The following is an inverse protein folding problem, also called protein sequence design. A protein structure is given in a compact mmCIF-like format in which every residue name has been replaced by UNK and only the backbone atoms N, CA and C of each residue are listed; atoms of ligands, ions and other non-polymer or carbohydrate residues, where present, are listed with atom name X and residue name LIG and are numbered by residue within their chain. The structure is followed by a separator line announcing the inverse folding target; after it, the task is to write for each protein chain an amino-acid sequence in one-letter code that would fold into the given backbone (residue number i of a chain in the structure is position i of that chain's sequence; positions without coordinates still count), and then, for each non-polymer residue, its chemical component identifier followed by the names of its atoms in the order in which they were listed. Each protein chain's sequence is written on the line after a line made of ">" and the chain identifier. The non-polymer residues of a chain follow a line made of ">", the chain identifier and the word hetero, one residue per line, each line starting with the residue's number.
data_IF_856668412117
#
_entry.id   IF_856668412117
#
_cell.length_a   1.000
_cell.length_b   1.000
_cell.length_c   1.000
_cell.angle_alpha   90.00
_cell.angle_beta   90.00
_cell.angle_gamma   90.00
#
_symmetry.space_group_name_H-M   'P 1'
#
loop_
_entity.id
_entity.type
_entity.pdbx_description
1 polymer ?
#
# COMPACT_ATOMS: atom_id res chain seq x y z
N UNK A 1 29.39 -88.17 21.89
CA UNK A 1 29.51 -88.04 20.27
C UNK A 1 29.62 -87.07 19.86
N UNK A 2 31.24 -86.16 19.41
CA UNK A 2 31.91 -86.37 19.14
C UNK A 2 31.42 -86.11 17.63
N UNK A 3 31.75 -84.68 17.23
CA UNK A 3 32.85 -83.89 17.31
C UNK A 3 33.29 -83.90 15.80
N UNK A 4 33.57 -82.82 14.97
CA UNK A 4 34.70 -82.49 14.34
C UNK A 4 34.12 -81.39 12.94
N UNK A 5 34.35 -80.10 13.05
CA UNK A 5 35.35 -78.95 12.96
C UNK A 5 35.72 -79.42 11.61
N UNK A 6 36.26 -78.17 10.89
CA UNK A 6 36.71 -77.28 10.02
C UNK A 6 36.94 -75.77 9.98
N UNK A 7 37.52 -75.07 10.23
CA UNK A 7 37.78 -73.31 9.41
C UNK A 7 39.02 -73.19 9.08
N UNK A 8 38.81 -72.03 8.05
CA UNK A 8 39.63 -71.18 7.55
C UNK A 8 39.44 -70.14 6.77
N UNK A 9 38.80 -68.77 6.78
CA UNK A 9 39.69 -67.67 6.59
C UNK A 9 40.55 -67.40 5.16
N UNK A 10 40.87 -66.05 4.07
CA UNK A 10 40.74 -65.05 4.68
C UNK A 10 40.98 -64.27 3.03
N UNK A 11 39.66 -63.37 3.43
CA UNK A 11 39.99 -61.67 2.53
C UNK A 11 39.89 -61.97 0.86
N UNK A 12 38.43 -61.49 0.74
CA UNK A 12 38.64 -60.31 -0.92
C UNK A 12 37.17 -59.18 -0.76
N UNK A 13 37.06 -58.28 -0.30
CA UNK A 13 35.75 -57.15 -0.54
C UNK A 13 35.37 -57.38 -1.54
N UNK A 14 33.65 -57.44 -1.46
CA UNK A 14 32.39 -56.73 -2.57
C UNK A 14 31.67 -57.07 -1.85
N UNK A 15 30.35 -56.02 -1.63
CA UNK A 15 29.03 -56.12 -1.31
C UNK A 15 28.34 -55.75 -0.30
N UNK A 16 28.14 -54.44 0.40
CA UNK A 16 27.46 -54.22 1.22
C UNK A 16 25.93 -54.56 1.44
N UNK A 17 25.64 -54.83 2.48
CA UNK A 17 23.62 -55.23 2.72
C UNK A 17 23.32 -53.84 2.11
N UNK A 18 22.19 -54.57 2.09
CA UNK A 18 20.51 -53.23 1.89
C UNK A 18 20.39 -52.84 2.66
N UNK A 19 20.70 -51.78 3.41
CA UNK A 19 20.40 -51.02 4.87
C UNK A 19 18.80 -50.15 3.86
N UNK A 20 17.84 -49.95 4.38
CA UNK A 20 16.58 -49.67 4.00
C UNK A 20 16.94 -47.71 4.04
N UNK A 21 16.71 -47.16 3.00
CA UNK A 21 16.87 -45.79 3.36
C UNK A 21 15.32 -45.39 4.09
N UNK A 22 15.55 -44.54 5.15
CA UNK A 22 14.38 -43.65 5.79
C UNK A 22 14.91 -42.03 5.28
N UNK A 23 14.36 -41.82 4.12
CA UNK A 23 15.24 -40.64 3.45
C UNK A 23 14.52 -39.26 4.47
N UNK A 24 14.92 -38.44 5.26
CA UNK A 24 14.81 -37.49 6.17
C UNK A 24 13.93 -36.66 5.12
N UNK A 25 12.84 -36.18 5.25
CA UNK A 25 11.92 -35.02 5.17
C UNK A 25 12.40 -34.00 5.94
N UNK A 26 13.27 -32.91 5.65
CA UNK A 26 13.61 -32.06 6.86
C UNK A 26 12.22 -30.91 5.94
N UNK A 27 11.12 -30.97 6.86
CA UNK A 27 10.29 -30.14 7.03
C UNK A 27 10.78 -28.94 7.34
N UNK A 28 11.60 -28.19 7.34
CA UNK A 28 11.35 -26.27 7.55
C UNK A 28 10.12 -26.13 8.08
N UNK A 29 9.93 -25.95 9.41
CA UNK A 29 9.13 -25.65 10.00
C UNK A 29 8.95 -24.05 9.91
N UNK A 30 7.96 -23.66 8.50
CA UNK A 30 7.11 -22.35 8.54
C UNK A 30 6.94 -22.17 9.73
N UNK A 31 7.19 -21.05 10.92
CA UNK A 31 6.60 -20.92 11.48
C UNK A 31 5.01 -19.89 10.93
N UNK A 32 4.43 -20.25 10.82
CA UNK A 32 3.27 -19.50 10.36
C UNK A 32 3.17 -18.39 11.80
N UNK A 33 3.48 -17.10 11.07
CA UNK A 33 3.14 -15.83 11.58
C UNK A 33 1.49 -16.28 12.35
N UNK A 34 1.23 -16.45 13.70
CA UNK A 34 0.00 -16.45 14.06
C UNK A 34 -0.13 -14.19 14.30
N UNK A 35 -1.18 -13.96 13.32
CA UNK A 35 -0.70 -12.36 12.97
C UNK A 35 -2.32 -12.12 12.92
N UNK A 36 -3.34 -13.16 14.10
CA UNK A 36 -4.76 -12.45 15.02
C UNK A 36 -4.40 -11.81 16.46
N UNK A 37 -3.54 -10.32 16.56
CA UNK A 37 -3.31 -10.00 17.35
C UNK A 37 -4.62 -9.57 18.40
N UNK A 38 -5.76 -10.26 18.43
CA UNK A 38 -6.60 -10.10 19.33
C UNK A 38 -7.73 -8.57 19.16
N UNK A 39 -7.61 -7.80 18.09
CA UNK A 39 -8.29 -7.15 17.49
C UNK A 39 -9.98 -7.78 17.77
N UNK A 40 -11.10 -7.49 18.04
CA UNK A 40 -12.24 -7.90 18.11
C UNK A 40 -13.13 -6.76 16.96
N UNK A 41 -12.95 -7.04 15.77
CA UNK A 41 -14.17 -6.38 14.65
C UNK A 41 -15.28 -5.77 15.54
N UNK A 42 -15.71 -4.46 15.61
CA UNK A 42 -17.30 -4.52 15.98
C UNK A 42 -18.10 -4.88 14.73
N UNK A 43 -19.50 -5.69 15.41
CA UNK A 43 -20.51 -5.78 14.28
C UNK A 43 -21.12 -5.15 13.77
N UNK A 44 -21.07 -3.75 14.11
CA UNK A 44 -21.47 -2.29 13.02
C UNK A 44 -20.96 -1.62 13.29
N UNK A 45 -21.03 -0.50 11.68
CA UNK A 45 -20.13 0.65 12.13
C UNK A 45 -20.68 2.11 12.93
N UNK A 46 -20.12 3.13 12.79
CA UNK A 46 -20.39 4.61 13.80
C UNK A 46 -21.56 5.01 13.75
N UNK A 47 -22.34 4.37 12.86
CA UNK A 47 -23.82 4.21 12.07
C UNK A 47 -24.88 3.67 12.43
N UNK A 48 -24.39 2.44 13.10
CA UNK A 48 -25.26 1.36 13.75
C UNK A 48 -25.34 0.43 12.39
N UNK A 49 -24.73 0.52 11.66
CA UNK A 49 -24.66 -0.67 9.84
C UNK A 49 -23.66 -1.50 9.85
N UNK A 50 -24.19 -2.50 8.65
CA UNK A 50 -22.67 -3.58 8.61
C UNK A 50 -22.03 -2.73 7.59
N UNK A 51 -20.33 -2.45 8.09
CA UNK A 51 -19.42 -2.13 7.37
C UNK A 51 -19.69 -2.19 5.84
N UNK A 52 -19.18 -1.43 4.84
CA UNK A 52 -19.28 -1.39 3.25
C UNK A 52 -20.54 -2.29 2.90
N UNK A 53 -21.95 -1.42 3.48
CA UNK A 53 -22.99 -1.84 2.70
C UNK A 53 -23.49 -0.70 1.68
N UNK A 54 -23.05 -1.30 0.90
CA UNK A 54 -23.62 -0.26 -0.78
C UNK A 54 -25.36 -0.82 -1.00
N UNK A 55 -25.66 -1.46 -0.49
CA UNK A 55 -27.42 -1.66 -0.85
C UNK A 55 -27.75 -1.14 0.13
N UNK A 56 -27.58 -1.06 1.41
CA UNK A 56 -28.44 -0.74 2.58
C UNK A 56 -28.67 1.14 2.25
N UNK A 57 -30.00 1.20 3.03
CA UNK A 57 -30.62 2.18 2.59
C UNK A 57 -30.02 2.84 3.76
N UNK A 58 -29.45 4.39 2.68
CA UNK A 58 -28.87 5.59 3.20
C UNK A 58 -28.78 6.74 2.84
N UNK A 59 -28.98 7.73 3.21
CA UNK A 59 -28.27 9.50 2.44
C UNK A 59 -27.83 9.32 2.12
N UNK A 60 -26.89 8.71 2.12
CA UNK A 60 -25.48 8.72 1.35
C UNK A 60 -25.50 7.74 0.04
N UNK A 61 -26.29 6.78 -0.05
CA UNK A 61 -26.33 5.67 -0.73
C UNK A 61 -25.97 6.27 -2.13
N UNK A 62 -27.22 6.65 -2.72
CA UNK A 62 -26.79 7.84 -4.14
C UNK A 62 -25.84 8.47 -4.44
N UNK A 63 -25.34 9.04 -3.40
CA UNK A 63 -24.26 10.36 -3.73
C UNK A 63 -22.93 8.98 -3.78
N UNK A 64 -22.94 8.22 -2.71
CA UNK A 64 -21.65 6.47 -3.48
C UNK A 64 -21.93 6.03 -5.09
N UNK A 65 -23.15 5.52 -4.74
CA UNK A 65 -23.49 5.14 -6.30
C UNK A 65 -22.68 5.78 -7.53
N UNK A 66 -23.47 7.09 -7.35
CA UNK A 66 -22.82 8.58 -8.53
C UNK A 66 -21.36 8.78 -8.30
N UNK A 67 -20.90 8.51 -7.22
CA UNK A 67 -19.31 8.45 -7.33
C UNK A 67 -18.49 7.35 -8.12
N UNK A 68 -19.35 6.33 -7.21
CA UNK A 68 -18.42 5.19 -8.43
C UNK A 68 -18.78 4.96 -9.53
N UNK A 69 -19.93 5.45 -10.33
CA UNK A 69 -20.62 5.55 -11.77
C UNK A 69 -19.80 6.46 -12.29
N UNK A 70 -19.27 7.42 -11.55
CA UNK A 70 -18.34 8.57 -12.68
C UNK A 70 -16.81 7.94 -12.54
N UNK A 71 -15.89 7.44 -11.08
CA UNK A 71 -14.70 6.77 -11.12
C UNK A 71 -14.66 5.23 -12.51
N UNK A 72 -15.84 4.65 -12.47
CA UNK A 72 -15.79 3.14 -13.45
C UNK A 72 -15.78 4.29 -14.72
N UNK A 73 -16.49 5.11 -15.36
CA UNK A 73 -16.60 5.71 -16.44
C UNK A 73 -15.45 6.44 -17.32
N UNK A 74 -14.52 7.43 -15.79
CA UNK A 74 -13.58 7.99 -16.27
C UNK A 74 -11.99 7.26 -16.12
N UNK A 75 -11.72 6.56 -15.42
CA UNK A 75 -10.87 6.24 -14.90
C UNK A 75 -10.28 5.03 -16.53
N UNK A 76 -9.51 5.61 -16.99
CA UNK A 76 -8.99 4.74 -18.19
C UNK A 76 -7.51 4.53 -18.27
N UNK A 77 -7.17 3.93 -19.10
CA UNK A 77 -5.40 3.62 -19.73
C UNK A 77 -5.01 4.46 -19.80
N UNK A 78 -6.09 5.48 -20.53
CA UNK A 78 -4.88 6.78 -21.51
C UNK A 78 -5.38 8.24 -19.83
N UNK A 79 -6.21 8.13 -18.94
CA UNK A 79 -6.19 8.93 -18.12
C UNK A 79 -5.19 8.56 -16.97
N UNK A 80 -5.13 6.96 -16.18
CA UNK A 80 -3.92 6.83 -15.59
C UNK A 80 -3.05 6.95 -15.54
N UNK A 81 -2.34 7.16 -16.71
CA UNK A 81 -0.87 7.17 -17.55
C UNK A 81 -0.46 8.25 -17.75
N UNK A 82 -1.55 9.58 -17.80
CA UNK A 82 -1.75 11.06 -17.47
C UNK A 82 -1.41 11.73 -16.37
N UNK A 83 -2.35 10.85 -15.71
CA UNK A 83 -2.12 11.30 -14.03
C UNK A 83 -0.83 11.14 -13.16
N UNK A 84 -0.58 9.91 -13.76
CA UNK A 84 0.82 9.30 -13.54
C UNK A 84 1.97 10.29 -13.93
N UNK A 85 2.46 10.79 -14.94
CA UNK A 85 3.16 11.82 -16.10
C UNK A 85 3.26 13.16 -15.14
N UNK A 86 2.12 13.49 -14.91
CA UNK A 86 1.77 14.93 -14.42
C UNK A 86 2.14 14.47 -12.68
N UNK A 87 2.18 13.78 -11.90
CA UNK A 87 1.95 13.93 -10.80
C UNK A 87 3.18 13.27 -10.02
N UNK A 88 4.07 12.13 -10.65
CA UNK A 88 5.37 11.46 -10.77
C UNK A 88 6.13 12.70 -10.47
N UNK A 89 6.48 13.67 -10.99
CA UNK A 89 7.18 15.25 -10.73
C UNK A 89 7.09 15.54 -9.45
N UNK A 90 6.33 15.48 -8.45
CA UNK A 90 6.12 15.70 -7.14
C UNK A 90 6.34 17.12 -7.06
N UNK A 91 6.14 18.40 -8.23
CA UNK A 91 6.51 19.52 -7.65
C UNK A 91 5.37 20.29 -7.73
N UNK A 92 4.53 19.72 -6.71
CA UNK A 92 3.41 20.94 -6.05
C UNK A 92 3.65 21.50 -5.00
N UNK A 93 3.76 20.89 -3.83
CA UNK A 93 4.00 21.72 -2.27
C UNK A 93 5.11 21.04 -1.07
N UNK A 94 5.52 21.92 -0.88
CA UNK A 94 6.50 21.35 0.00
C UNK A 94 5.78 20.93 1.70
N UNK A 95 5.63 19.92 2.07
CA UNK A 95 4.91 20.07 3.29
C UNK A 95 5.28 19.11 4.45
N UNK A 96 5.26 18.73 5.81
CA UNK A 96 5.99 17.61 6.92
C UNK A 96 4.40 17.13 6.44
N UNK A 97 4.57 15.52 6.88
CA UNK A 97 3.37 14.67 7.27
C UNK A 97 2.36 15.09 8.41
N UNK A 98 2.88 15.99 9.23
CA UNK A 98 1.65 15.92 10.04
C UNK A 98 1.02 17.70 9.87
N UNK A 99 1.85 18.41 8.75
CA UNK A 99 0.69 19.08 8.02
C UNK A 99 -0.04 18.80 6.71
N UNK A 100 0.16 17.81 6.04
CA UNK A 100 -0.80 16.63 5.41
C UNK A 100 -1.94 16.11 6.45
N UNK A 101 -1.68 15.81 7.48
CA UNK A 101 -3.03 15.81 8.40
C UNK A 101 -3.85 16.34 8.89
N UNK A 102 -3.09 17.47 9.14
CA UNK A 102 -4.05 18.86 9.68
C UNK A 102 -4.87 19.36 8.64
N UNK A 103 -3.92 19.25 7.06
CA UNK A 103 -4.99 20.05 5.71
C UNK A 103 -5.96 19.18 5.26
N UNK A 104 -6.01 17.80 5.66
CA UNK A 104 -6.91 17.04 4.96
C UNK A 104 -8.67 17.12 5.81
N UNK A 105 -8.31 17.83 7.10
CA UNK A 105 -9.18 17.88 8.14
C UNK A 105 -10.39 18.69 7.44
N UNK A 106 -9.77 19.56 6.10
CA UNK A 106 -10.64 20.12 5.19
C UNK A 106 -11.52 19.25 4.24
N UNK A 107 -11.08 17.96 4.26
CA UNK A 107 -12.15 17.08 3.12
C UNK A 107 -13.09 16.37 3.94
N UNK A 108 -14.16 15.33 3.27
CA UNK A 108 -15.14 14.38 3.75
C UNK A 108 -14.85 13.73 2.20
N UNK A 109 -14.56 12.28 2.70
CA UNK A 109 -14.19 11.18 1.62
C UNK A 109 -16.27 11.06 1.33
N UNK A 110 -16.42 11.38 -0.25
CA UNK A 110 -17.60 10.77 -0.47
C UNK A 110 -18.10 9.52 -1.16
N UNK A 111 -17.01 8.69 -1.19
CA UNK A 111 -17.00 7.43 -1.81
C UNK A 111 -17.24 6.51 -0.21
N UNK A 112 -16.60 6.76 0.84
CA UNK A 112 -16.76 5.83 2.06
C UNK A 112 -18.62 6.15 2.73
N UNK A 113 -19.24 4.75 2.91
CA UNK A 113 -20.39 4.31 3.37
C UNK A 113 -20.52 4.89 5.34
N UNK A 114 -19.35 4.66 5.81
CA UNK A 114 -19.33 4.50 6.98
C UNK A 114 -18.46 5.75 7.92
N UNK A 115 -18.09 7.02 6.88
CA UNK A 115 -17.24 7.72 8.09
C UNK A 115 -17.97 9.36 7.51
N UNK A 116 -17.95 10.03 9.05
CA UNK A 116 -18.55 11.35 8.35
C UNK A 116 -17.22 12.26 9.70
N UNK A 117 -16.30 11.75 10.07
CA UNK A 117 -15.80 12.61 10.98
C UNK A 117 -14.29 12.81 10.28
N UNK A 118 -13.51 13.99 10.88
CA UNK A 118 -12.57 14.54 10.28
C UNK A 118 -11.39 13.42 9.77
N UNK A 119 -10.64 13.63 8.74
CA UNK A 119 -9.83 12.67 8.25
C UNK A 119 -8.88 12.25 9.14
N UNK A 120 -8.06 13.57 10.03
CA UNK A 120 -6.96 13.26 11.22
C UNK A 120 -7.57 12.44 11.81
N UNK A 121 -9.01 12.15 12.29
CA UNK A 121 -9.14 11.38 13.60
C UNK A 121 -9.51 9.99 12.95
N UNK A 122 -9.67 9.34 11.56
CA UNK A 122 -9.66 8.10 11.02
C UNK A 122 -7.98 7.50 10.60
N UNK A 123 -7.61 8.82 10.72
CA UNK A 123 -5.91 8.54 10.25
C UNK A 123 -5.02 7.88 11.74
N UNK A 124 -5.42 8.71 12.80
CA UNK A 124 -5.06 8.43 14.32
C UNK A 124 -5.43 7.30 14.90
N UNK A 125 -6.81 6.63 14.55
CA UNK A 125 -7.63 5.73 14.88
C UNK A 125 -7.03 4.40 14.66
N UNK A 126 -6.94 4.41 12.94
CA UNK A 126 -5.66 3.58 12.34
C UNK A 126 -4.88 3.37 12.80
N UNK A 127 -4.21 3.99 13.04
CA UNK A 127 -2.89 4.15 13.86
C UNK A 127 -2.49 3.50 15.21
N UNK A 128 -3.41 4.34 16.20
CA UNK A 128 -3.30 4.04 17.10
C UNK A 128 -3.74 2.66 17.48
N UNK A 129 -4.92 1.63 17.31
CA UNK A 129 -5.42 0.79 17.08
C UNK A 129 -4.49 -0.33 16.47
N UNK A 130 -3.86 -0.41 15.81
CA UNK A 130 -2.16 -1.25 15.13
C UNK A 130 -1.69 -0.87 16.21
N UNK A 131 -0.94 0.48 16.43
CA UNK A 131 -0.17 0.34 18.11
C UNK A 131 -0.96 -0.15 19.18
N UNK A 132 -1.63 -0.63 19.13
CA UNK A 132 -2.25 -1.24 20.79
C UNK A 132 -1.75 -2.65 20.50
N UNK A 133 -2.05 -3.47 19.25
CA UNK A 133 -2.30 -5.01 18.95
C UNK A 133 -0.89 -5.06 18.42
N UNK A 134 0.18 -4.27 17.69
CA UNK A 134 1.38 -4.79 16.98
C UNK A 134 2.53 -3.20 17.77
N UNK A 135 2.63 -3.17 19.04
CA UNK A 135 3.36 -1.89 20.01
C UNK A 135 4.98 -2.31 19.35
N UNK A 136 5.32 -3.13 18.65
CA UNK A 136 6.97 -3.28 18.37
C UNK A 136 6.69 -3.22 16.66
N UNK A 137 6.12 -3.51 16.06
CA UNK A 137 5.78 -2.56 14.72
C UNK A 137 5.77 -1.22 14.27
N UNK A 138 6.18 -0.34 14.62
CA UNK A 138 6.36 0.92 14.39
C UNK A 138 6.47 1.66 13.15
N UNK A 139 7.00 0.75 12.17
CA UNK A 139 6.48 1.07 11.10
C UNK A 139 5.21 1.06 10.30
N UNK A 140 4.31 -0.09 11.10
CA UNK A 140 3.04 -0.55 10.99
C UNK A 140 2.36 1.33 11.28
N UNK A 141 2.42 1.50 12.39
CA UNK A 141 1.54 2.55 12.79
C UNK A 141 1.77 3.99 11.95
N UNK A 142 3.55 3.81 11.50
CA UNK A 142 3.29 5.19 10.74
C UNK A 142 2.65 4.93 9.41
N UNK A 143 2.78 3.53 8.63
CA UNK A 143 1.65 3.50 7.72
C UNK A 143 0.36 4.02 8.01
N UNK A 144 0.00 3.29 8.91
CA UNK A 144 -1.73 3.79 9.79
C UNK A 144 -1.91 5.39 9.69
N UNK A 145 -1.15 5.71 10.09
CA UNK A 145 -1.06 7.27 10.11
C UNK A 145 -1.33 7.59 8.53
N UNK A 146 -0.23 7.31 7.44
CA UNK A 146 -0.03 8.39 6.36
C UNK A 146 -0.53 7.16 5.14
N UNK A 147 -1.25 6.29 5.54
CA UNK A 147 -1.85 6.17 4.09
C UNK A 147 -2.81 6.30 3.33
N UNK A 148 -3.51 7.29 3.89
CA UNK A 148 -4.44 8.25 3.20
C UNK A 148 -4.10 9.78 3.05
N UNK A 149 -2.75 10.14 3.46
CA UNK A 149 -2.11 11.39 2.90
C UNK A 149 -2.58 11.41 1.67
N UNK A 150 -2.41 10.78 0.65
CA UNK A 150 -2.62 11.20 -0.81
C UNK A 150 -3.77 11.44 -1.34
N UNK A 151 -4.67 11.89 -0.33
CA UNK A 151 -6.14 12.80 -1.04
C UNK A 151 -6.00 13.78 -0.71
N UNK A 152 -4.93 14.82 -0.43
CA UNK A 152 -4.01 15.89 -0.59
C UNK A 152 -4.66 16.50 -1.76
N UNK A 153 -4.47 15.43 -3.29
CA UNK A 153 -5.09 15.98 -4.33
C UNK A 153 -6.53 16.19 -4.64
N UNK A 154 -7.16 16.31 -3.28
CA UNK A 154 -8.39 17.25 -2.81
C UNK A 154 -7.71 18.66 -3.27
N UNK A 155 -6.90 19.15 -2.26
CA UNK A 155 -6.59 20.68 -1.92
C UNK A 155 -5.83 21.13 -3.66
N UNK A 156 -6.13 22.32 -3.65
CA UNK A 156 -6.00 23.19 -4.71
C UNK A 156 -4.45 23.64 -4.98
N UNK A 157 -3.86 23.44 -3.48
CA UNK A 157 -2.32 23.34 -3.99
C UNK A 157 -1.94 22.19 -4.57
N UNK A 158 -2.79 21.20 -4.95
CA UNK A 158 -1.92 20.02 -4.91
C UNK A 158 -2.85 19.28 -6.64
N UNK A 159 -3.59 20.10 -7.00
CA UNK A 159 -4.51 20.58 -8.10
C UNK A 159 -6.04 19.77 -8.54
N UNK A 160 -6.26 20.14 -7.40
CA UNK A 160 -7.92 20.30 -7.31
C UNK A 160 -8.34 18.96 -7.71
N UNK A 161 -8.57 17.56 -7.64
CA UNK A 161 -8.83 17.19 -8.49
C UNK A 161 -10.59 16.18 -7.91
N UNK A 162 -10.96 16.33 -9.00
CA UNK A 162 -12.67 15.47 -8.44
C UNK A 162 -12.15 14.32 -7.45
N UNK A 163 -12.92 14.23 -6.79
CA UNK A 163 -13.29 13.29 -5.60
C UNK A 163 -12.66 11.67 -6.17
N UNK A 164 -13.59 11.55 -7.50
CA UNK A 164 -13.69 10.23 -8.38
C UNK A 164 -12.29 9.81 -8.41
N UNK A 165 -11.38 10.68 -8.98
CA UNK A 165 -9.75 10.77 -9.33
C UNK A 165 -8.85 10.78 -7.77
N UNK A 166 -9.67 10.76 -7.01
CA UNK A 166 -8.94 10.53 -5.78
C UNK A 166 -8.94 9.61 -4.16
N UNK A 167 -10.14 9.63 -4.37
CA UNK A 167 -10.36 8.84 -3.11
C UNK A 167 -11.58 7.16 -4.01
N UNK A 168 -11.77 6.14 -3.03
CA UNK A 168 -12.30 4.54 -3.21
C UNK A 168 -11.97 3.88 -3.54
N UNK A 169 -12.11 2.85 -3.81
CA UNK A 169 -11.93 1.35 -4.44
C UNK A 169 -11.22 0.92 -5.63
N UNK A 170 -9.99 0.34 -5.50
CA UNK A 170 -8.59 0.85 -6.83
C UNK A 170 -9.11 -0.89 -7.66
N UNK A 171 -8.85 -0.30 -8.80
CA UNK A 171 -8.46 -1.88 -9.67
C UNK A 171 -7.98 -1.55 -10.73
N UNK A 172 -7.43 -2.49 -11.29
CA UNK A 172 -6.38 -2.65 -12.84
C UNK A 172 -7.51 -2.13 -13.82
N UNK A 173 -6.80 -1.09 -14.95
CA UNK A 173 -6.90 -0.50 -15.91
C UNK A 173 -6.28 -1.24 -17.10
N UNK A 174 -6.58 -1.49 -18.01
CA UNK A 174 -6.23 -2.20 -19.46
C UNK A 174 -5.83 -3.63 -19.13
N UNK A 175 -7.18 -4.15 -18.05
CA UNK A 175 -6.97 -5.92 -18.16
C UNK A 175 -8.87 -5.59 -18.50
N UNK A 176 -9.39 -6.88 -18.08
CA UNK A 176 -10.92 -6.92 -17.86
C UNK A 176 -11.54 -6.56 -16.60
N UNK A 177 -12.37 -5.94 -16.16
CA UNK A 177 -12.51 -5.96 -15.18
C UNK A 177 -13.84 -6.77 -14.58
N UNK A 178 -13.23 -7.52 -13.50
CA UNK A 178 -13.84 -7.89 -12.14
C UNK A 178 -14.97 -8.15 -11.74
N UNK A 179 -16.53 -8.69 -11.78
CA UNK A 179 -17.62 -8.37 -11.15
C UNK A 179 -17.60 -8.42 -9.99
N UNK A 180 -16.66 -8.70 -9.07
CA UNK A 180 -16.10 -8.09 -7.20
C UNK A 180 -16.04 -6.76 -7.24
N UNK A 181 -15.50 -5.85 -8.26
CA UNK A 181 -15.33 -4.53 -7.75
C UNK A 181 -17.17 -3.81 -7.82
N UNK A 182 -17.06 -3.10 -6.87
CA UNK A 182 -18.28 -2.34 -6.13
C UNK A 182 -18.82 -2.08 -7.32
N UNK A 183 -20.03 -1.69 -7.52
CA UNK A 183 -21.10 -1.25 -8.73
C UNK A 183 -20.09 -1.82 -10.29
N UNK A 184 -19.89 -2.86 -10.18
CA UNK A 184 -19.25 -3.04 -11.69
C UNK A 184 -20.31 -3.27 -13.02
N UNK A 185 -21.53 -2.64 -12.95
CA UNK A 185 -22.58 -2.26 -13.82
C UNK A 185 -22.30 -1.39 -14.80
N UNK A 186 -22.03 -0.32 -14.44
CA UNK A 186 -20.91 1.36 -14.97
C UNK A 186 -19.78 0.77 -15.68
N UNK A 187 -19.06 -0.42 -15.82
CA UNK A 187 -18.26 -0.55 -16.32
C UNK A 187 -18.66 -0.40 -17.80
N UNK A 188 -19.48 -0.61 -18.00
CA UNK A 188 -20.31 -0.74 -19.69
C UNK A 188 -20.17 0.72 -20.48
N UNK A 189 -19.77 1.90 -19.45
CA UNK A 189 -20.12 3.36 -20.04
C UNK A 189 -18.88 3.78 -20.17
N UNK A 190 -17.57 2.92 -19.29
CA UNK A 190 -15.91 3.48 -19.96
C UNK A 190 -15.71 2.82 -20.90
N UNK A 191 -15.18 4.04 -21.74
CA UNK A 191 -14.72 3.33 -23.30
C UNK A 191 -13.56 2.17 -22.87
N UNK A 192 -12.65 2.00 -22.18
CA UNK A 192 -12.03 0.84 -22.33
C UNK A 192 -12.75 -0.70 -22.06
N UNK A 193 -14.07 -0.60 -21.85
CA UNK A 193 -14.28 -2.20 -21.19
C UNK A 193 -14.48 -3.01 -23.05
N UNK A 194 -15.20 -2.43 -24.00
CA UNK A 194 -14.74 -3.09 -24.48
C UNK A 194 -13.54 -3.22 -25.97
N UNK A 195 -12.53 -2.12 -25.54
CA UNK A 195 -10.98 -2.37 -26.12
C UNK A 195 -10.61 -3.94 -26.45
N UNK A 196 -10.69 -4.05 -27.94
CA UNK A 196 -9.88 -5.52 -27.57
C UNK A 196 -8.70 -5.58 -27.10
N UNK A 197 -7.86 -4.50 -26.38
CA UNK A 197 -6.44 -4.53 -26.16
C UNK A 197 -6.76 -4.86 -24.75
N UNK A 198 -7.58 -4.11 -23.80
CA UNK A 198 -8.18 -4.46 -22.85
C UNK A 198 -8.99 -5.13 -22.07
N UNK A 199 -9.90 -5.70 -23.05
CA UNK A 199 -11.08 -6.11 -22.31
C UNK A 199 -10.72 -7.73 -22.26
N UNK A 200 -9.63 -8.41 -22.23
CA UNK A 200 -9.39 -9.86 -21.48
C UNK A 200 -8.93 -9.68 -20.55
N UNK A 201 -8.57 -11.49 -19.70
CA UNK A 201 -8.23 -11.54 -18.35
C UNK A 201 -6.47 -11.20 -18.23
N UNK A 202 -5.70 -10.53 -19.48
CA UNK A 202 -4.84 -9.82 -18.95
C UNK A 202 -4.45 -8.89 -19.51
N UNK A 203 -4.92 -8.21 -20.66
CA UNK A 203 -5.41 -7.02 -21.43
C UNK A 203 -3.41 -6.63 -21.60
N UNK A 204 -2.88 -5.61 -21.43
CA UNK A 204 -2.29 -5.86 -21.70
C UNK A 204 -0.90 -5.93 -20.60
N UNK A 205 -1.13 -6.76 -19.38
CA UNK A 205 -0.31 -7.48 -18.80
C UNK A 205 0.11 -8.72 -19.36
N UNK A 206 1.34 -9.38 -18.20
CA UNK A 206 1.70 -10.75 -18.29
C UNK A 206 1.29 -11.62 -17.15
N UNK A 207 1.13 -12.90 -16.93
CA UNK A 207 0.83 -13.46 -15.97
C UNK A 207 2.19 -13.61 -14.51
N UNK A 208 1.57 -13.29 -14.09
CA UNK A 208 2.84 -13.13 -12.72
C UNK A 208 3.78 -11.95 -13.08
N UNK A 209 3.14 -10.81 -13.83
CA UNK A 209 4.25 -10.01 -13.60
C UNK A 209 4.56 -8.75 -12.90
N UNK A 210 3.49 -9.06 -11.49
CA UNK A 210 3.55 -8.00 -10.00
C UNK A 210 3.13 -6.66 -10.47
N UNK A 211 2.65 -6.85 -9.43
CA UNK A 211 1.53 -5.46 -8.78
C UNK A 211 2.29 -4.54 -9.37
N UNK A 212 3.28 -4.11 -9.34
CA UNK A 212 4.28 -2.73 -9.18
C UNK A 212 4.29 -2.25 -10.76
N UNK A 213 3.95 -3.34 -11.72
CA UNK A 213 4.04 -3.53 -12.72
C UNK A 213 2.35 -3.08 -13.98
N UNK A 214 1.27 -2.85 -13.12
CA UNK A 214 -0.18 -3.04 -13.09
C UNK A 214 -0.33 -1.48 -12.86
N UNK A 215 -0.74 -0.65 -13.84
CA UNK A 215 -1.62 0.42 -13.92
C UNK A 215 -2.71 0.08 -12.67
N UNK A 216 -2.66 0.35 -11.60
CA UNK A 216 -4.14 0.60 -10.86
C UNK A 216 -4.81 2.03 -11.19
N UNK A 217 -6.23 2.34 -10.89
CA UNK A 217 -7.20 3.48 -11.44
C UNK A 217 -6.43 4.14 -10.02
N UNK A 218 -6.21 5.56 -10.88
CA UNK A 218 -5.56 6.40 -9.81
C UNK A 218 -6.12 6.86 -9.02
N UNK A 219 -5.64 7.47 -8.01
CA UNK A 219 -5.82 7.59 -6.65
C UNK A 219 -5.09 8.10 -5.67
N UNK A 220 -5.41 8.40 -4.78
CA UNK A 220 -4.24 8.37 -3.27
C UNK A 220 -3.20 7.49 -3.07
N UNK A 221 -3.63 6.06 -2.88
CA UNK A 221 -3.09 4.81 -2.69
C UNK A 221 -2.16 5.06 -3.86
N UNK A 222 -1.64 5.16 -5.23
CA UNK A 222 -0.75 5.17 -6.01
C UNK A 222 -0.14 6.97 -6.39
N UNK A 223 -0.72 8.01 -5.44
CA UNK A 223 0.31 8.73 -5.46
C UNK A 223 0.76 8.75 -3.96
N UNK A 224 0.26 8.48 -3.11
CA UNK A 224 0.62 8.33 -1.47
C UNK A 224 2.29 7.14 -2.01
N UNK A 225 2.17 6.11 -2.16
CA UNK A 225 3.06 5.32 -2.73
C UNK A 225 4.19 6.05 -3.71
N UNK A 226 3.98 6.80 -4.87
CA UNK A 226 5.08 7.76 -5.34
C UNK A 226 5.65 9.41 -4.81
N UNK A 227 5.31 9.67 -3.44
CA UNK A 227 5.61 10.67 -2.58
C UNK A 227 6.41 9.45 -1.60
N UNK A 228 5.78 8.44 -1.17
CA UNK A 228 7.06 7.82 0.07
C UNK A 228 8.41 7.44 -1.25
N UNK A 229 8.34 6.87 -2.22
CA UNK A 229 8.97 5.90 -3.22
C UNK A 229 10.28 7.02 -3.29
N UNK A 230 9.85 7.93 -3.97
CA UNK A 230 10.55 9.38 -4.56
C UNK A 230 11.54 10.25 -3.33
N UNK A 231 10.64 10.08 -1.82
CA UNK A 231 11.21 10.85 -0.87
C UNK A 231 12.39 9.89 -0.59
N UNK A 232 12.11 8.76 -0.35
CA UNK A 232 13.37 7.35 -0.39
C UNK A 232 12.97 6.92 1.37
N UNK A 233 11.89 7.03 1.54
CA UNK A 233 11.30 5.92 2.79
C UNK A 233 11.98 5.04 2.94
N UNK A 234 12.52 4.88 4.14
CA UNK A 234 12.85 3.74 5.09
C UNK A 234 11.87 2.78 5.52
N UNK A 235 10.53 2.72 5.50
CA UNK A 235 9.43 1.82 5.26
C UNK A 235 9.58 0.63 4.34
N UNK A 236 9.32 -0.47 4.84
CA UNK A 236 9.50 -1.75 4.58
C UNK A 236 8.90 -2.35 3.74
N UNK A 237 8.82 -3.25 2.82
CA UNK A 237 8.18 -3.80 1.65
C UNK A 237 6.76 -3.64 1.14
N UNK A 238 6.40 -4.23 2.71
CA UNK A 238 5.23 -4.69 3.30
C UNK A 238 4.38 -3.11 3.57
N UNK A 239 4.78 -2.01 3.92
CA UNK A 239 4.89 -0.73 4.25
C UNK A 239 4.18 -0.18 3.08
N UNK A 240 4.94 0.01 2.12
CA UNK A 240 4.90 0.42 0.83
C UNK A 240 3.74 -0.22 -0.17
N UNK A 241 3.61 -1.46 0.18
CA UNK A 241 2.58 -2.43 -0.69
C UNK A 241 1.23 -1.81 0.30
N UNK A 242 0.99 -1.84 1.51
CA UNK A 242 0.01 -1.64 1.98
C UNK A 242 -0.73 -0.45 1.59
N UNK A 243 0.23 0.88 1.00
CA UNK A 243 0.04 2.21 0.90
C UNK A 243 -0.73 2.12 -0.81
N UNK A 244 0.19 1.40 -1.26
CA UNK A 244 -0.66 1.51 -2.71
C UNK A 244 -1.65 0.69 -2.70
N UNK A 245 -1.94 -0.54 -2.19
CA UNK A 245 -2.92 -1.43 -2.46
C UNK A 245 -4.23 -1.61 -1.16
N UNK A 246 -4.18 -0.97 -0.28
CA UNK A 246 -5.24 -0.36 0.57
C UNK A 246 -6.43 -0.70 0.34
N UNK A 247 -6.71 0.10 -1.14
CA UNK A 247 -8.02 0.39 -1.39
C UNK A 247 -8.40 -0.80 -2.28
N UNK A 248 -7.39 -1.89 -2.92
CA UNK A 248 -8.06 -2.66 -3.84
C UNK A 248 -8.56 -4.02 -3.37
N UNK A 249 -9.74 -3.39 -3.32
CA UNK A 249 -10.29 -4.63 -2.52
C UNK A 249 -10.60 -5.97 -3.15
N UNK A 250 -10.79 -5.81 -4.41
CA UNK A 250 -11.27 -6.77 -5.29
C UNK A 250 -10.35 -7.82 -5.12
N UNK A 251 -8.78 -7.60 -5.26
CA UNK A 251 -7.80 -8.19 -4.84
C UNK A 251 -7.81 -8.68 -2.85
N UNK A 252 -7.91 -8.06 -1.85
CA UNK A 252 -7.43 -8.30 -0.79
C UNK A 252 -9.38 -8.76 0.27
N UNK A 253 -9.92 -8.51 -0.38
CA UNK A 253 -11.21 -8.84 0.50
C UNK A 253 -11.98 -10.24 -1.18
N UNK A 254 -11.86 -10.10 -2.34
CA UNK A 254 -12.49 -10.98 -3.25
C UNK A 254 -11.52 -11.66 -3.77
N UNK A 255 -10.19 -11.95 -3.48
CA UNK A 255 -8.96 -12.53 -4.04
C UNK A 255 -9.25 -12.61 -5.37
N UNK A 256 -9.52 -11.76 -6.21
CA UNK A 256 -9.57 -11.47 -7.62
C UNK A 256 -8.52 -10.89 -8.28
N UNK A 257 -7.89 -10.59 -9.64
CA UNK A 257 -6.42 -10.63 -9.90
C UNK A 257 -5.21 -10.79 -9.47
N UNK A 258 -5.13 -12.24 -8.18
CA UNK A 258 -4.08 -13.07 -8.07
C UNK A 258 -2.92 -13.47 -8.99
N UNK A 259 -3.83 -13.69 -10.29
CA UNK A 259 -3.09 -13.81 -11.82
C UNK A 259 -2.25 -12.84 -12.12
N UNK A 260 -1.96 -12.05 -11.75
CA UNK A 260 -1.30 -10.46 -11.93
C UNK A 260 -0.20 -10.69 -11.06
N UNK A 261 -0.40 -11.21 -9.85
CA UNK A 261 0.73 -11.11 -8.20
C UNK A 261 2.16 -12.15 -8.53
N UNK A 262 3.12 -11.49 -8.37
CA UNK A 262 4.50 -12.10 -8.20
C UNK A 262 4.30 -12.92 -6.66
N UNK A 263 5.84 -13.07 -6.83
CA UNK A 263 5.96 -13.79 -5.25
C UNK A 263 6.16 -12.82 -4.00
N UNK A 264 6.29 -11.20 -4.25
CA UNK A 264 6.52 -10.76 -3.36
C UNK A 264 5.23 -10.11 -2.86
N UNK A 265 4.72 -9.79 -3.99
CA UNK A 265 3.07 -9.46 -3.80
C UNK A 265 2.71 -10.52 -2.48
N UNK A 266 2.39 -11.61 -2.51
CA UNK A 266 2.18 -12.88 -1.84
C UNK A 266 2.48 -12.60 -0.75
N UNK A 267 3.63 -12.05 -0.32
CA UNK A 267 4.15 -11.95 0.75
C UNK A 267 3.47 -10.90 1.83
N UNK A 268 3.49 -9.65 0.96
CA UNK A 268 2.84 -8.80 1.44
C UNK A 268 1.76 -8.27 1.52
N UNK A 269 0.90 -9.44 1.19
CA UNK A 269 -0.65 -9.75 1.01
C UNK A 269 -0.95 -9.99 2.86
N UNK A 270 0.20 -10.68 3.19
CA UNK A 270 -0.25 -10.82 4.67
C UNK A 270 -0.12 -9.81 5.53
N UNK A 271 0.73 -8.94 5.59
CA UNK A 271 0.63 -7.49 6.02
C UNK A 271 -0.52 -6.83 5.51
N UNK A 272 -1.17 -6.68 4.24
CA UNK A 272 -1.80 -6.20 4.21
C UNK A 272 -3.50 -6.29 4.72
N UNK A 273 -4.18 -7.99 4.57
CA UNK A 273 -4.88 -8.31 5.68
C UNK A 273 -5.20 -7.85 7.02
N UNK A 274 -3.76 -8.00 7.49
CA UNK A 274 -3.73 -7.06 8.74
C UNK A 274 -3.85 -5.81 9.11
N UNK A 275 -3.48 -4.77 7.73
CA UNK A 275 -3.74 -3.41 8.12
C UNK A 275 -5.43 -3.60 7.59
N UNK A 276 -6.00 -3.95 6.85
CA UNK A 276 -7.45 -3.19 6.13
C UNK A 276 -8.25 -3.88 7.66
N UNK A 277 -7.79 -4.63 8.75
CA UNK A 277 -8.54 -5.18 9.64
C UNK A 277 -8.51 -3.89 10.46
N UNK A 278 -7.67 -3.05 10.50
CA UNK A 278 -7.30 -1.61 11.11
C UNK A 278 -8.25 -0.25 10.65
N UNK A 279 -7.91 -0.11 8.91
CA UNK A 279 -8.16 0.73 8.21
C UNK A 279 -9.91 1.11 8.19
N UNK A 280 -10.54 -0.40 8.41
CA UNK A 280 -11.93 -0.37 7.86
C UNK A 280 -12.66 -0.41 9.65
N UNK A 281 -12.19 -1.42 10.69
CA UNK A 281 -13.00 -1.45 11.57
C UNK A 281 -12.68 -0.29 12.82
N UNK A 282 -11.38 0.57 12.95
CA UNK A 282 -11.01 1.40 13.69
C UNK A 282 -11.81 2.22 14.09
N UNK A 283 -12.65 2.51 12.76
CA UNK A 283 -13.45 3.65 12.62
C UNK A 283 -15.05 3.66 14.20
N UNK A 284 -14.35 4.76 14.51
CA UNK A 284 -14.82 5.11 16.09
C UNK A 284 -15.59 6.81 16.09
N UNK A 285 -16.48 6.52 17.11
CA UNK A 285 -17.11 7.81 17.57
C UNK A 285 -16.15 8.43 18.93
N UNK A 286 -14.85 7.55 19.20
CA UNK A 286 -14.08 7.62 20.41
C UNK A 286 -13.25 8.38 19.73
N UNK A 287 -12.60 9.94 20.03
CA UNK A 287 -12.02 10.48 19.53
C UNK A 287 -10.49 10.25 20.20
N UNK A 288 -9.62 10.56 19.22
CA UNK A 288 -8.10 10.44 19.78
C UNK A 288 -7.75 11.46 20.21
N UNK A 289 -6.83 11.41 21.46
CA UNK A 289 -6.15 12.69 22.11
C UNK A 289 -5.29 12.97 21.29
N UNK A 290 -5.25 14.20 20.23
CA UNK A 290 -4.02 14.28 19.10
C UNK A 290 -2.92 15.09 19.94
N UNK A 291 -3.27 15.91 21.00
CA UNK A 291 -1.95 16.56 21.95
C UNK A 291 -0.97 15.13 22.37
N UNK A 292 -2.26 14.11 22.86
CA UNK A 292 -1.10 13.41 23.57
C UNK A 292 -0.31 12.39 22.88
N UNK A 293 -0.81 12.01 21.35
CA UNK A 293 -0.34 11.18 20.10
C UNK A 293 0.92 11.81 19.46
N UNK A 294 0.45 13.24 19.31
CA UNK A 294 1.34 13.73 17.88
C UNK A 294 3.35 13.49 18.58
N UNK A 295 3.40 13.80 19.69
CA UNK A 295 5.02 13.80 20.13
C UNK A 295 5.48 12.15 19.16
N UNK A 296 4.68 11.54 20.22
CA UNK A 296 4.90 9.74 19.35
C UNK A 296 5.16 10.05 17.91
N UNK A 297 4.37 10.35 17.35
CA UNK A 297 4.17 10.37 15.82
C UNK A 297 5.23 11.19 14.71
N UNK A 298 5.34 12.12 15.36
CA UNK A 298 6.15 13.39 15.36
C UNK A 298 7.57 12.35 15.35
N UNK A 299 7.56 11.94 16.27
CA UNK A 299 9.07 10.94 16.63
C UNK A 299 9.40 9.83 15.23
N UNK A 300 8.16 9.21 14.99
CA UNK A 300 8.04 8.20 13.70
C UNK A 300 8.51 8.86 12.29
N UNK A 301 7.95 9.99 12.41
CA UNK A 301 8.08 10.57 10.72
C UNK A 301 9.41 11.14 10.17
N UNK A 302 10.11 12.09 11.60
CA UNK A 302 11.47 12.07 11.67
C UNK A 302 12.62 10.76 11.49
N UNK A 303 11.85 9.53 11.94
CA UNK A 303 13.12 8.22 11.47
C UNK A 303 12.97 7.91 10.50
N UNK A 304 11.69 7.75 9.49
CA UNK A 304 11.29 7.12 8.38
C UNK A 304 11.72 8.05 7.17
N UNK A 305 11.32 9.18 7.41
CA UNK A 305 11.20 10.29 6.22
C UNK A 305 12.50 11.10 6.68
N UNK A 306 13.75 11.39 5.96
CA UNK A 306 14.48 12.25 5.52
C UNK A 306 13.84 13.45 5.55
N UNK A 307 13.57 14.20 6.66
CA UNK A 307 12.83 15.25 6.66
C UNK A 307 13.65 16.74 5.87
N UNK A 308 13.42 16.48 4.79
CA UNK A 308 13.57 17.58 3.87
C UNK A 308 13.06 16.41 2.58
N UNK A 309 11.70 16.78 1.88
CA UNK A 309 10.72 17.04 0.75
C UNK A 309 11.84 17.57 0.17
N UNK A 310 12.21 16.38 -0.84
CA UNK A 310 13.94 17.05 -1.85
C UNK A 310 12.81 17.38 -2.92
N UNK A 311 12.28 18.73 -3.01
CA UNK A 311 11.67 19.09 -4.28
C UNK A 311 12.36 20.32 -5.10
N UNK A 312 14.10 20.02 -5.22
CA UNK A 312 14.90 21.34 -6.00
C UNK A 312 15.83 20.16 -6.45
N UNK A 313 15.88 18.92 -6.62
CA UNK A 313 17.79 18.14 -6.99
C UNK A 313 17.47 18.51 -9.17
N UNK A 314 16.70 19.23 -9.59
CA UNK A 314 16.51 19.08 -10.72
C UNK A 314 16.91 20.28 -10.91
N UNK A 315 16.32 21.23 -10.47
CA UNK A 315 16.90 23.28 -10.31
C UNK A 315 18.26 23.25 -10.57
N UNK A 316 18.67 22.82 -9.26
CA UNK A 316 20.23 23.38 -9.19
C UNK A 316 21.82 22.80 -10.03
N UNK A 317 21.00 21.43 -10.45
CA UNK A 317 22.00 21.07 -11.61
C UNK A 317 21.76 21.60 -13.21
N UNK A 318 21.06 22.44 -13.56
CA UNK A 318 21.11 22.81 -14.44
C UNK A 318 21.32 24.18 -14.34
N UNK A 319 21.18 25.01 -13.45
CA UNK A 319 22.72 25.91 -12.93
C UNK A 319 23.60 26.46 -12.47
N UNK A 320 23.76 25.60 -11.96
CA UNK A 320 25.52 25.20 -11.90
C UNK A 320 26.53 24.63 -12.89
N UNK A 321 25.69 24.50 -14.16
CA UNK A 321 26.86 24.40 -15.23
C UNK A 321 26.54 26.05 -16.34
N UNK A 322 25.76 26.72 -15.62
CA UNK A 322 25.29 27.75 -16.26
C UNK A 322 26.50 29.12 -15.19
N UNK A 323 27.11 28.85 -14.14
CA UNK A 323 27.92 29.94 -13.60
C UNK A 323 29.51 30.19 -13.41
N UNK A 324 30.28 30.98 -13.71
CA UNK A 324 31.17 31.67 -14.39
C UNK A 324 31.93 30.66 -13.34
N UNK A 325 33.71 30.49 -13.49
CA UNK A 325 34.51 29.81 -12.65
C UNK A 325 34.88 30.43 -11.68
N UNK A 326 34.56 31.74 -11.46
CA UNK A 326 34.92 32.74 -9.99
C UNK A 326 34.05 32.34 -9.15
N UNK A 327 32.83 31.20 -8.92
CA UNK A 327 32.34 31.54 -7.54
C UNK A 327 32.05 30.16 -7.07
N UNK A 328 32.98 29.09 -7.74
CA UNK A 328 33.46 27.99 -7.47
C UNK A 328 33.83 27.62 -5.91
N UNK A 329 34.62 28.58 -5.93
CA UNK A 329 35.87 28.58 -4.93
C UNK A 329 35.03 29.30 -3.24
N UNK A 330 34.23 29.28 -3.26
CA UNK A 330 32.86 29.92 -2.16
C UNK A 330 32.09 28.53 -1.53
N UNK A 331 32.01 27.68 -2.50
CA UNK A 331 31.14 26.19 -2.55
C UNK A 331 31.99 25.58 -1.73
N UNK A 332 32.87 25.45 -1.36
CA UNK A 332 33.89 24.34 -1.15
C UNK A 332 34.13 24.73 0.13
N UNK A 333 33.83 25.55 0.74
CA UNK A 333 33.62 26.11 2.59
C UNK A 333 32.20 26.17 2.72
N UNK A 334 31.31 26.18 2.18
CA UNK A 334 29.67 25.51 2.59
C UNK A 334 29.36 24.08 2.83
N UNK A 335 30.27 23.22 1.34
CA UNK A 335 30.40 22.26 2.05
C UNK A 335 31.50 21.46 3.38
N UNK A 336 32.02 21.89 3.58
CA UNK A 336 32.89 21.56 4.44
C UNK A 336 31.91 21.55 6.27
N UNK A 337 30.91 22.90 5.86
CA UNK A 337 30.63 22.66 7.66
C UNK A 337 29.18 21.56 7.78
N UNK A 338 28.94 20.92 6.63
CA UNK A 338 27.99 20.15 7.04
C UNK A 338 28.73 18.34 6.94
N UNK A 339 29.94 17.86 7.28
CA UNK A 339 30.07 16.47 7.56
C UNK A 339 29.67 16.15 8.97
N UNK A 340 28.62 15.34 9.51
CA UNK A 340 28.68 14.49 10.58
C UNK A 340 29.93 13.81 10.76
N UNK A 341 30.50 13.77 11.88
CA UNK A 341 31.61 13.08 12.40
C UNK A 341 30.87 11.36 12.78
#
# INVERSE_FOLDING_TARGET
>A
MTILIDRHSDQNDAGDEIVEKNQGNGKEEETELVLDAGFEAPHTNSFGRTFRDYDAESERRRGVEEFYRVNHIGQTVDFVRKMREEYEKLNRTEMSIWECCELLNEFIDESDPDLDEPQIEHLLQTAEAIRKDYPDEDWLHLTGLIHDLGKVLLHSSFGELPQWAVVGDTFPVGCAFDESIVHHKYFKENPDYDNPSYNSKYGIYTEGCGLDNVLMSWGHDDYMYLVAKENQTTLPSAGLFIIRYHSFYALHKSEAYKHLMNNEDRENMKWLKVFNKYDLYSKSKVRVNVEEVKPYYLSLTNKVVCIYFKMCFQILYSKLWSMPASLIGVYYIICSIFRPS
#
